data_IF_725693617865
#
_entry.id   IF_725693617865
#
_cell.length_a   1.000
_cell.length_b   1.000
_cell.length_c   1.000
_cell.angle_alpha   90.00
_cell.angle_beta   90.00
_cell.angle_gamma   90.00
#
_symmetry.space_group_name_H-M   'P 1'
#
loop_
_entity.id
_entity.type
_entity.pdbx_description
1 polymer ?
#
# COMPACT_ATOMS: atom_id res chain seq x y z
N UNK A 1 -13.68 15.15 -30.09
CA UNK A 1 -15.02 14.58 -29.82
C UNK A 1 -15.24 14.77 -28.54
N UNK A 2 -16.51 15.85 -27.62
CA UNK A 2 -15.85 15.74 -26.28
C UNK A 2 -17.34 15.17 -25.83
N UNK A 3 -16.84 14.45 -24.54
CA UNK A 3 -17.51 13.44 -24.29
C UNK A 3 -18.67 13.28 -23.65
N UNK A 4 -19.03 14.89 -23.32
CA UNK A 4 -19.85 15.65 -22.15
C UNK A 4 -21.03 15.44 -23.25
N UNK A 5 -21.42 15.25 -24.34
CA UNK A 5 -22.04 15.11 -25.28
C UNK A 5 -22.91 13.61 -26.07
N UNK A 6 -22.22 12.60 -24.98
CA UNK A 6 -22.64 11.42 -24.90
C UNK A 6 -23.35 10.91 -23.42
N UNK A 7 -24.18 9.85 -23.61
CA UNK A 7 -24.56 9.38 -22.36
C UNK A 7 -23.92 7.62 -22.57
N UNK A 8 -23.70 7.15 -20.99
CA UNK A 8 -23.22 5.60 -21.00
C UNK A 8 -24.07 4.71 -20.98
N UNK A 9 -23.97 4.05 -21.78
CA UNK A 9 -25.04 2.96 -21.86
C UNK A 9 -24.80 1.75 -21.01
N UNK A 10 -25.31 1.16 -20.37
CA UNK A 10 -25.43 -0.30 -19.59
C UNK A 10 -24.17 -1.49 -19.86
N UNK A 11 -23.30 -0.99 -21.11
CA UNK A 11 -22.20 -1.92 -21.58
C UNK A 11 -20.96 -1.14 -21.53
N UNK A 12 -20.32 -1.03 -20.63
CA UNK A 12 -18.91 -0.63 -20.21
C UNK A 12 -18.13 0.00 -22.02
N UNK A 13 -17.78 1.11 -22.01
CA UNK A 13 -17.37 1.35 -23.44
C UNK A 13 -18.18 1.92 -24.72
N UNK A 14 -19.82 1.32 -24.36
CA UNK A 14 -20.39 2.05 -25.85
C UNK A 14 -21.31 2.89 -25.14
N UNK A 15 -21.32 4.31 -25.85
CA UNK A 15 -21.93 5.37 -25.46
C UNK A 15 -22.93 5.57 -27.09
N UNK A 16 -24.29 6.61 -26.77
CA UNK A 16 -24.69 6.99 -27.55
C UNK A 16 -25.27 9.23 -27.23
N UNK A 17 -25.24 9.35 -28.56
CA UNK A 17 -25.13 10.85 -28.15
C UNK A 17 -26.45 11.21 -28.02
N UNK A 18 -26.10 12.50 -27.14
CA UNK A 18 -27.43 13.09 -26.23
C UNK A 18 -28.52 13.55 -27.15
N UNK A 19 -28.04 14.69 -28.06
CA UNK A 19 -28.78 14.74 -29.23
C UNK A 19 -28.60 14.06 -30.49
N UNK A 20 -29.81 14.13 -30.95
CA UNK A 20 -30.70 13.57 -32.08
C UNK A 20 -30.68 14.39 -33.38
N UNK A 21 -30.01 13.69 -34.16
CA UNK A 21 -29.98 14.69 -35.67
C UNK A 21 -31.42 14.11 -36.61
N UNK A 22 -31.90 14.84 -37.17
CA UNK A 22 -33.32 14.97 -37.55
C UNK A 22 -33.21 13.85 -38.49
N UNK A 23 -32.36 13.85 -39.66
CA UNK A 23 -31.82 13.01 -40.79
C UNK A 23 -31.34 11.58 -40.16
N UNK A 24 -30.85 11.18 -39.66
CA UNK A 24 -29.61 10.20 -39.01
C UNK A 24 -30.02 9.95 -37.91
N UNK A 25 -30.58 10.43 -36.93
CA UNK A 25 -30.99 9.96 -35.78
C UNK A 25 -29.93 10.50 -34.21
N UNK A 26 -29.72 9.65 -33.33
CA UNK A 26 -28.81 9.16 -32.27
C UNK A 26 -27.49 8.65 -32.73
N UNK A 27 -26.36 8.79 -32.37
CA UNK A 27 -25.08 8.33 -32.44
C UNK A 27 -24.28 7.57 -32.28
N UNK A 28 -23.72 6.31 -32.08
CA UNK A 28 -23.07 5.44 -31.42
C UNK A 28 -22.00 5.25 -31.63
N UNK A 29 -21.16 5.58 -30.27
CA UNK A 29 -19.81 5.52 -30.28
C UNK A 29 -19.05 4.46 -29.28
N UNK A 30 -17.92 3.69 -29.68
CA UNK A 30 -17.37 2.60 -29.01
C UNK A 30 -15.95 3.44 -28.16
N UNK A 31 -15.48 3.19 -27.07
CA UNK A 31 -14.66 4.18 -26.28
C UNK A 31 -13.84 3.25 -25.39
N UNK A 32 -12.82 3.00 -25.61
CA UNK A 32 -11.89 1.95 -24.86
C UNK A 32 -10.48 2.07 -24.80
N UNK A 33 -9.39 1.60 -23.83
CA UNK A 33 -8.05 1.90 -23.91
C UNK A 33 -7.51 0.92 -23.80
N UNK A 34 -6.61 0.63 -24.38
CA UNK A 34 -5.88 -1.04 -24.43
C UNK A 34 -4.55 -0.50 -24.98
N UNK A 35 -3.73 -1.10 -24.26
CA UNK A 35 -2.08 -1.00 -24.47
C UNK A 35 -1.92 0.46 -24.11
N UNK A 36 -2.17 1.38 -23.47
CA UNK A 36 -1.94 2.59 -22.90
C UNK A 36 -2.49 3.90 -23.83
N UNK A 37 -2.64 3.17 -25.22
CA UNK A 37 -3.62 4.32 -26.13
C UNK A 37 -5.28 4.05 -25.64
N UNK A 38 -5.93 5.19 -25.90
CA UNK A 38 -7.43 5.41 -25.81
C UNK A 38 -7.92 5.27 -27.75
N UNK A 39 -8.63 4.75 -27.88
CA UNK A 39 -9.39 4.10 -29.45
C UNK A 39 -10.60 4.71 -28.69
N UNK A 40 -11.10 5.81 -29.72
CA UNK A 40 -12.76 6.11 -30.09
C UNK A 40 -13.56 5.72 -31.72
N UNK A 41 -14.10 4.97 -32.00
CA UNK A 41 -14.67 4.68 -33.16
C UNK A 41 -16.29 5.04 -33.39
N UNK A 42 -16.57 6.04 -34.50
CA UNK A 42 -18.73 6.25 -34.39
C UNK A 42 -18.97 4.75 -35.02
N UNK A 43 -19.88 3.95 -34.45
CA UNK A 43 -20.31 2.60 -34.98
C UNK A 43 -21.40 3.06 -35.98
N UNK A 44 -22.18 4.45 -36.17
CA UNK A 44 -23.16 4.37 -36.93
C UNK A 44 -24.62 5.33 -36.15
N UNK A 45 -25.39 5.27 -36.68
CA UNK A 45 -26.39 6.16 -36.33
C UNK A 45 -27.56 5.40 -36.17
N UNK A 46 -28.59 5.22 -35.29
CA UNK A 46 -29.79 4.76 -35.21
C UNK A 46 -31.30 4.93 -35.94
N UNK A 47 -31.38 6.06 -36.94
CA UNK A 47 -32.47 5.96 -38.02
C UNK A 47 -31.60 5.67 -39.78
N UNK A 48 -30.46 6.32 -39.63
CA UNK A 48 -29.88 6.16 -41.31
C UNK A 48 -29.06 4.56 -41.27
N UNK A 49 -28.65 4.35 -40.06
CA UNK A 49 -27.97 2.44 -40.60
C UNK A 49 -29.12 1.34 -39.56
N UNK A 50 -30.41 1.85 -39.61
CA UNK A 50 -31.39 0.91 -38.41
C UNK A 50 -30.42 0.47 -37.15
N UNK A 51 -29.70 1.01 -36.62
CA UNK A 51 -28.78 0.70 -35.62
C UNK A 51 -29.40 0.35 -34.11
N UNK A 52 -29.51 -0.40 -33.66
CA UNK A 52 -30.12 -1.00 -32.47
C UNK A 52 -28.87 -0.73 -31.65
N UNK A 53 -28.77 -1.22 -29.85
CA UNK A 53 -28.14 -1.11 -29.02
C UNK A 53 -27.40 -2.45 -29.08
N UNK A 54 -27.96 -3.76 -29.44
CA UNK A 54 -27.64 -5.05 -30.10
C UNK A 54 -26.49 -4.99 -30.88
N UNK A 55 -27.29 -4.41 -32.02
CA UNK A 55 -26.25 -4.25 -33.58
C UNK A 55 -24.96 -3.08 -32.83
N UNK A 56 -24.64 -2.54 -32.48
CA UNK A 56 -24.09 -1.73 -31.99
C UNK A 56 -23.20 -1.94 -30.84
N UNK A 57 -23.86 -2.87 -30.27
CA UNK A 57 -22.58 -3.87 -29.20
C UNK A 57 -21.78 -4.64 -29.67
N UNK A 58 -22.05 -5.29 -30.71
CA UNK A 58 -21.50 -6.29 -31.68
C UNK A 58 -20.47 -5.74 -32.89
N UNK A 59 -20.75 -4.26 -32.94
CA UNK A 59 -20.40 -3.30 -33.84
C UNK A 59 -18.90 -3.31 -33.22
N UNK A 60 -18.69 -2.57 -31.75
CA UNK A 60 -18.21 -2.63 -30.91
C UNK A 60 -17.47 -3.40 -30.78
N UNK A 61 -17.90 -4.73 -30.41
CA UNK A 61 -16.59 -5.94 -30.22
C UNK A 61 -16.02 -6.24 -31.59
N UNK A 62 -16.51 -6.09 -32.45
CA UNK A 62 -15.69 -5.98 -33.78
C UNK A 62 -14.71 -5.36 -33.98
N UNK A 63 -14.96 -4.20 -33.38
CA UNK A 63 -13.72 -2.95 -33.49
C UNK A 63 -12.82 -2.88 -32.20
N UNK A 64 -13.21 -3.57 -30.68
CA UNK A 64 -12.46 -4.26 -30.08
C UNK A 64 -11.39 -5.26 -30.39
N UNK A 65 -12.37 -6.21 -31.18
CA UNK A 65 -11.23 -7.13 -31.74
C UNK A 65 -10.40 -7.12 -32.79
N UNK A 66 -10.89 -5.93 -33.81
CA UNK A 66 -9.94 -5.22 -34.60
C UNK A 66 -8.51 -4.69 -34.17
N UNK A 67 -9.00 -3.91 -33.29
CA UNK A 67 -7.82 -3.37 -32.66
C UNK A 67 -6.77 -3.86 -31.36
N UNK A 68 -7.53 -4.93 -30.92
CA UNK A 68 -6.56 -6.23 -30.27
C UNK A 68 -5.89 -6.75 -32.04
N UNK A 69 -6.75 -7.59 -32.55
CA UNK A 69 -6.29 -8.18 -33.44
C UNK A 69 -5.36 -7.15 -34.16
N UNK A 70 -5.23 -5.67 -34.74
CA UNK A 70 -4.39 -5.12 -35.42
C UNK A 70 -2.98 -5.27 -34.61
N UNK A 71 -3.16 -5.03 -33.17
CA UNK A 71 -2.11 -5.27 -32.12
C UNK A 71 -1.59 -6.85 -32.15
N UNK A 72 -2.61 -7.63 -32.13
CA UNK A 72 -2.40 -8.82 -32.13
C UNK A 72 -1.43 -9.32 -34.18
N UNK A 73 -2.43 -8.34 -34.81
CA UNK A 73 -1.62 -8.80 -36.06
C UNK A 73 -0.15 -8.18 -36.55
N UNK A 74 0.11 -6.91 -35.37
CA UNK A 74 1.18 -6.06 -34.97
C UNK A 74 2.44 -7.20 -34.76
N UNK A 75 1.42 -7.30 -33.40
CA UNK A 75 2.66 -8.81 -33.54
C UNK A 75 2.76 -9.62 -33.97
N UNK A 76 2.17 -10.15 -34.96
CA UNK A 76 1.78 -11.42 -35.50
C UNK A 76 2.48 -11.73 -37.29
N UNK A 77 2.34 -10.15 -37.76
CA UNK A 77 2.86 -9.63 -39.25
C UNK A 77 4.44 -9.56 -38.88
N UNK A 78 4.94 -9.99 -37.73
CA UNK A 78 6.45 -9.99 -37.37
C UNK A 78 6.62 -11.23 -37.69
N UNK A 79 6.04 -12.26 -38.53
CA UNK A 79 6.14 -13.64 -38.94
C UNK A 79 6.64 -12.80 -40.94
N UNK A 80 7.55 -12.48 -41.02
CA UNK A 80 8.04 -11.90 -42.48
C UNK A 80 7.98 -13.21 -42.82
N UNK A 81 7.29 -13.10 -43.79
CA UNK A 81 7.67 -13.55 -45.37
C UNK A 81 9.32 -12.76 -46.28
N UNK A 82 10.44 -13.62 -45.76
CA UNK A 82 11.35 -12.78 -46.32
C UNK A 82 11.42 -12.11 -47.69
N UNK A 83 10.82 -10.78 -47.39
CA UNK A 83 11.49 -9.42 -47.65
C UNK A 83 12.80 -9.12 -47.63
N UNK A 84 13.92 -9.70 -48.01
CA UNK A 84 15.43 -9.31 -48.33
C UNK A 84 15.78 -7.45 -47.78
N UNK A 85 16.17 -7.23 -47.05
CA UNK A 85 16.33 -6.01 -46.81
C UNK A 85 15.53 -5.38 -45.19
N UNK A 86 15.77 -6.27 -44.49
CA UNK A 86 15.94 -6.24 -42.95
C UNK A 86 17.57 -5.55 -43.34
N UNK A 87 18.54 -4.27 -42.61
CA UNK A 87 19.73 -4.37 -42.76
C UNK A 87 20.21 -5.51 -42.23
N UNK A 88 21.05 -6.33 -42.20
CA UNK A 88 21.63 -7.70 -41.80
C UNK A 88 21.75 -7.20 -39.96
N UNK A 89 22.36 -6.20 -39.87
CA UNK A 89 23.58 -5.12 -38.49
C UNK A 89 22.34 -5.44 -37.62
N UNK A 90 21.17 -5.17 -38.08
CA UNK A 90 19.79 -4.80 -37.21
C UNK A 90 19.17 -5.91 -36.60
N UNK A 91 19.64 -7.50 -37.43
CA UNK A 91 18.66 -8.19 -36.91
C UNK A 91 19.89 -9.16 -35.82
N UNK A 92 21.51 -9.07 -36.50
CA UNK A 92 22.58 -9.65 -36.06
C UNK A 92 22.66 -8.68 -34.11
N UNK A 93 22.30 -7.42 -34.29
CA UNK A 93 22.07 -6.43 -33.24
C UNK A 93 21.23 -6.96 -32.01
N UNK A 94 19.73 -7.29 -32.31
CA UNK A 94 18.87 -7.94 -31.67
C UNK A 94 19.13 -9.50 -31.20
N UNK A 95 19.99 -10.28 -32.20
CA UNK A 95 19.77 -11.56 -31.63
C UNK A 95 21.31 -11.27 -30.65
N UNK A 96 22.52 -10.68 -30.77
CA UNK A 96 23.63 -10.70 -29.74
C UNK A 96 22.74 -10.11 -28.66
N UNK A 97 22.30 -9.15 -28.60
CA UNK A 97 21.32 -8.37 -27.60
C UNK A 97 20.25 -9.97 -26.73
N UNK A 98 19.73 -10.42 -27.51
CA UNK A 98 19.04 -11.79 -26.69
C UNK A 98 19.71 -12.59 -26.51
N UNK A 99 21.13 -12.94 -26.88
CA UNK A 99 21.88 -14.27 -26.74
C UNK A 99 22.48 -13.75 -25.34
N UNK A 100 23.06 -12.40 -25.43
CA UNK A 100 23.32 -11.25 -23.72
C UNK A 100 22.47 -11.46 -22.68
N UNK A 101 21.22 -11.13 -23.20
CA UNK A 101 20.43 -11.64 -22.05
C UNK A 101 19.97 -12.39 -21.92
N UNK A 102 20.03 -13.61 -22.86
CA UNK A 102 20.11 -14.85 -22.59
C UNK A 102 21.29 -15.96 -21.13
N UNK A 103 22.09 -15.02 -21.46
CA UNK A 103 23.62 -15.47 -20.77
C UNK A 103 23.31 -14.35 -19.83
N UNK A 104 22.52 -13.72 -19.16
CA UNK A 104 22.22 -13.06 -18.14
C UNK A 104 21.24 -13.34 -17.19
N UNK A 105 20.51 -14.15 -17.91
CA UNK A 105 19.24 -14.76 -17.44
C UNK A 105 19.99 -16.72 -16.57
N UNK A 106 21.14 -16.90 -17.40
CA UNK A 106 21.15 -18.21 -17.30
C UNK A 106 20.26 -18.86 -17.41
N UNK A 107 19.80 -20.31 -16.78
CA UNK A 107 19.18 -21.29 -16.73
C UNK A 107 17.97 -20.89 -16.32
N UNK A 108 17.56 -19.81 -16.39
CA UNK A 108 15.86 -19.64 -15.61
C UNK A 108 14.84 -20.13 -16.40
N UNK A 109 14.96 -21.18 -16.71
CA UNK A 109 13.92 -21.91 -17.70
C UNK A 109 13.77 -23.41 -15.83
N UNK A 110 15.10 -23.86 -15.70
CA UNK A 110 15.22 -24.68 -14.70
C UNK A 110 14.46 -23.94 -13.26
N UNK A 111 14.33 -22.56 -13.08
CA UNK A 111 13.67 -21.93 -11.61
C UNK A 111 12.46 -22.20 -11.88
N UNK A 112 11.98 -22.61 -10.81
CA UNK A 112 10.62 -22.50 -10.34
C UNK A 112 9.34 -21.62 -10.51
N UNK A 113 8.60 -21.62 -11.80
CA UNK A 113 7.74 -20.39 -12.33
C UNK A 113 7.34 -19.98 -10.99
N UNK A 114 6.91 -20.43 -9.82
CA UNK A 114 6.27 -19.45 -9.04
C UNK A 114 7.66 -18.42 -8.32
N UNK A 115 8.87 -19.21 -8.15
CA UNK A 115 10.16 -18.17 -7.80
C UNK A 115 10.26 -17.10 -8.62
N UNK A 116 10.14 -17.22 -9.76
CA UNK A 116 10.48 -16.41 -11.01
C UNK A 116 9.66 -15.70 -10.86
N UNK A 117 8.12 -15.88 -10.72
CA UNK A 117 6.74 -14.75 -10.42
C UNK A 117 7.36 -13.74 -9.41
N UNK A 118 7.21 -14.60 -8.24
CA UNK A 118 7.52 -13.65 -7.14
C UNK A 118 8.84 -12.83 -7.01
N UNK A 119 10.07 -13.31 -7.79
CA UNK A 119 11.39 -12.27 -8.05
C UNK A 119 10.64 -11.49 -8.68
N UNK A 120 9.95 -11.56 -9.47
CA UNK A 120 9.78 -10.48 -10.64
C UNK A 120 8.71 -9.24 -9.91
N UNK A 121 7.94 -10.09 -9.52
CA UNK A 121 7.03 -8.74 -8.60
C UNK A 121 7.42 -8.27 -8.14
N UNK A 122 7.92 -8.71 -7.19
CA UNK A 122 8.99 -8.04 -6.10
C UNK A 122 9.76 -6.66 -6.69
N UNK A 123 10.36 -6.97 -7.89
CA UNK A 123 11.05 -6.08 -8.69
C UNK A 123 10.46 -4.99 -8.74
N UNK A 124 8.89 -5.00 -9.39
CA UNK A 124 8.02 -4.05 -9.63
C UNK A 124 7.30 -3.42 -8.75
N UNK A 125 7.20 -4.22 -7.63
CA UNK A 125 6.50 -3.56 -6.04
C UNK A 125 7.92 -2.38 -5.98
N UNK A 126 8.95 -2.99 -5.44
CA UNK A 126 10.11 -2.25 -5.11
C UNK A 126 10.34 -0.39 -6.21
N UNK A 127 10.33 -0.53 -7.27
CA UNK A 127 10.01 0.16 -8.27
C UNK A 127 8.89 1.00 -8.22
N UNK A 128 7.48 0.72 -7.71
CA UNK A 128 7.02 1.60 -7.45
C UNK A 128 6.67 2.35 -6.34
N UNK A 129 7.61 1.90 -5.07
CA UNK A 129 8.14 2.35 -4.08
C UNK A 129 8.69 3.69 -4.33
N UNK A 130 9.91 3.37 -4.86
CA UNK A 130 10.79 4.57 -5.20
C UNK A 130 10.30 5.88 -5.57
N UNK A 131 8.90 6.40 -6.59
CA UNK A 131 8.41 7.86 -6.52
C UNK A 131 8.07 8.25 -5.10
N UNK A 132 7.43 7.10 -4.16
CA UNK A 132 7.21 7.47 -2.74
C UNK A 132 8.23 7.88 -1.71
N UNK A 133 9.07 7.20 -2.20
CA UNK A 133 10.88 7.47 -1.47
C UNK A 133 10.97 9.11 -1.68
N UNK A 134 11.07 9.16 -2.92
CA UNK A 134 11.51 10.35 -3.44
C UNK A 134 10.97 11.38 -2.66
N UNK A 135 9.70 11.28 -2.60
CA UNK A 135 8.73 12.41 -2.02
C UNK A 135 8.72 12.13 -0.17
N UNK A 136 9.20 11.29 0.17
CA UNK A 136 9.97 11.04 2.04
C UNK A 136 10.78 11.75 2.02
N UNK A 137 11.94 11.81 1.11
CA UNK A 137 12.70 12.79 1.32
C UNK A 137 12.54 14.11 0.98
N UNK A 138 11.91 14.75 0.37
CA UNK A 138 11.15 15.86 0.32
C UNK A 138 10.56 16.52 1.68
N UNK A 139 9.47 15.34 2.06
CA UNK A 139 8.79 15.61 3.29
C UNK A 139 10.50 15.68 4.17
N UNK A 140 11.44 15.05 4.88
CA UNK A 140 12.37 15.50 5.15
C UNK A 140 12.90 16.26 5.27
N UNK A 141 13.67 16.88 4.17
CA UNK A 141 14.16 17.93 3.90
C UNK A 141 12.69 19.17 4.42
N UNK A 142 11.86 19.00 4.35
CA UNK A 142 10.63 20.07 4.73
C UNK A 142 10.91 20.47 6.45
N UNK A 143 10.72 19.03 6.82
CA UNK A 143 10.54 18.70 8.44
C UNK A 143 11.79 19.60 9.52
N UNK A 144 13.03 19.33 8.47
CA UNK A 144 14.08 20.28 8.82
C UNK A 144 14.49 21.54 8.81
N UNK A 145 14.15 22.43 7.42
CA UNK A 145 13.85 23.66 7.09
C UNK A 145 12.80 24.55 7.89
N UNK A 146 11.71 23.58 8.36
CA UNK A 146 10.83 24.05 9.08
C UNK A 146 10.34 23.96 10.49
N UNK A 147 11.79 23.24 10.99
CA UNK A 147 12.20 22.88 12.09
C UNK A 147 11.09 22.01 12.99
N UNK A 148 10.22 20.94 12.09
CA UNK A 148 9.08 20.39 12.99
C UNK A 148 9.02 18.60 13.56
N UNK A 149 8.88 18.39 14.56
CA UNK A 149 8.97 17.32 14.80
C UNK A 149 7.64 16.21 14.61
N UNK A 150 8.32 15.27 13.89
CA UNK A 150 7.52 13.94 13.81
C UNK A 150 7.84 12.61 14.24
N UNK A 151 6.77 11.70 15.01
CA UNK A 151 6.58 10.79 15.86
C UNK A 151 5.57 9.46 15.40
N UNK A 152 6.06 8.47 14.26
CA UNK A 152 5.47 7.29 14.16
C UNK A 152 5.56 6.55 14.58
N UNK A 153 4.44 5.79 15.44
CA UNK A 153 4.34 4.56 16.10
C UNK A 153 3.84 3.69 14.99
N UNK A 154 4.64 2.52 15.00
CA UNK A 154 4.09 1.37 14.25
C UNK A 154 4.17 0.21 15.22
N UNK A 155 2.23 0.04 15.47
CA UNK A 155 1.75 -1.04 16.01
C UNK A 155 1.39 -2.00 15.24
N UNK A 156 0.75 -2.99 15.94
CA UNK A 156 0.01 -4.52 15.20
C UNK A 156 0.63 -5.70 15.92
N UNK A 157 0.22 -6.88 15.19
CA UNK A 157 0.41 -8.24 15.82
C UNK A 157 1.36 -8.52 15.54
N UNK A 158 2.50 -9.64 15.93
CA UNK A 158 3.46 -10.23 15.73
C UNK A 158 3.30 -10.82 14.15
N UNK A 159 4.48 -10.63 13.14
CA UNK A 159 4.85 -10.88 11.75
C UNK A 159 3.48 -10.61 10.83
N UNK A 160 3.19 -9.09 11.44
CA UNK A 160 2.15 -8.39 10.52
C UNK A 160 3.03 -7.30 9.65
N UNK A 161 3.89 -6.84 9.71
CA UNK A 161 4.98 -6.50 8.49
C UNK A 161 6.00 -4.72 9.11
N UNK A 162 5.52 -4.55 10.17
CA UNK A 162 5.99 -3.67 11.05
C UNK A 162 7.59 -2.83 11.03
N UNK A 163 8.09 -3.34 11.12
CA UNK A 163 9.95 -3.46 10.77
C UNK A 163 10.34 -3.66 8.99
N UNK A 164 9.52 -4.52 8.59
CA UNK A 164 9.62 -4.47 6.72
C UNK A 164 8.93 -2.71 6.39
N UNK A 165 8.32 -2.69 6.96
CA UNK A 165 7.48 -1.23 6.32
C UNK A 165 8.57 -0.12 6.72
N UNK A 166 9.14 -0.06 8.24
CA UNK A 166 10.18 1.18 8.65
C UNK A 166 11.58 0.76 7.73
N UNK A 167 12.10 -0.21 7.74
CA UNK A 167 13.22 -0.28 6.75
C UNK A 167 12.87 -0.29 5.14
N UNK A 168 11.73 -0.09 4.47
CA UNK A 168 11.47 0.77 3.34
C UNK A 168 11.04 2.09 3.38
N UNK A 169 10.84 2.27 4.58
CA UNK A 169 10.21 4.14 4.35
C UNK A 169 11.73 4.85 4.75
N UNK A 170 12.52 4.02 5.71
CA UNK A 170 13.75 4.90 5.68
C UNK A 170 15.03 4.67 5.20
N UNK A 171 14.42 3.30 3.76
CA UNK A 171 15.92 3.00 2.95
C UNK A 171 16.55 4.23 2.33
N UNK A 172 15.94 5.58 1.60
CA UNK A 172 16.93 6.03 0.79
C UNK A 172 16.78 7.72 1.78
N UNK A 173 16.18 7.84 3.26
CA UNK A 173 16.21 9.13 4.09
C UNK A 173 17.62 9.62 4.76
N UNK A 174 17.71 10.59 5.30
CA UNK A 174 19.29 11.31 5.38
C UNK A 174 19.19 10.62 7.13
N UNK A 175 20.18 9.81 7.82
CA UNK A 175 20.16 9.15 8.71
C UNK A 175 20.46 10.20 9.65
N UNK A 176 20.92 11.78 9.61
CA UNK A 176 21.30 12.08 10.61
C UNK A 176 20.08 12.89 11.20
N UNK A 177 18.51 12.85 10.58
CA UNK A 177 17.56 13.48 10.66
C UNK A 177 16.10 12.34 10.93
N UNK A 178 16.29 11.50 10.81
CA UNK A 178 15.53 9.91 11.49
C UNK A 178 16.53 9.00 12.48
N UNK A 179 15.25 8.88 13.02
CA UNK A 179 15.45 7.81 14.02
C UNK A 179 14.20 6.56 14.42
N UNK A 180 15.26 5.19 14.25
CA UNK A 180 14.39 3.84 14.92
C UNK A 180 14.58 3.36 15.92
N UNK A 181 13.19 3.72 16.67
CA UNK A 181 13.38 3.21 18.15
C UNK A 181 12.16 2.02 18.04
N UNK A 182 13.43 1.35 18.91
CA UNK A 182 13.19 -0.41 18.96
C UNK A 182 13.40 -0.91 20.32
N UNK A 183 12.44 0.05 21.58
CA UNK A 183 13.11 -1.10 22.83
C UNK A 183 12.55 -1.99 23.49
N UNK A 184 13.69 -3.18 23.69
CA UNK A 184 13.53 -4.03 24.82
C UNK A 184 12.48 -3.64 26.05
N UNK A 185 12.79 -5.58 26.52
CA UNK A 185 11.80 -5.47 27.76
C UNK A 185 12.54 -4.23 28.87
N UNK A 186 12.02 -3.53 29.47
CA UNK A 186 12.30 -2.13 30.65
C UNK A 186 13.11 -2.94 31.44
N UNK A 187 14.45 -2.24 32.21
CA UNK A 187 15.08 -2.70 33.17
C UNK A 187 14.23 -2.36 34.42
N UNK A 188 15.16 -2.55 35.59
CA UNK A 188 14.17 -3.17 36.47
C UNK A 188 13.79 -1.32 37.20
N UNK A 189 15.07 -0.38 36.72
CA UNK A 189 14.97 0.68 37.06
C UNK A 189 13.59 1.21 36.37
N UNK A 190 13.77 1.23 35.02
CA UNK A 190 12.46 1.61 34.20
C UNK A 190 11.06 1.10 34.18
N UNK A 191 10.92 -0.23 35.25
CA UNK A 191 9.66 -0.68 35.71
C UNK A 191 9.48 0.49 36.50
N UNK A 192 10.26 0.86 37.47
CA UNK A 192 9.86 1.21 38.79
C UNK A 192 9.94 3.11 38.75
N UNK A 193 9.91 3.56 37.07
CA UNK A 193 10.06 4.57 37.05
C UNK A 193 8.33 5.24 36.60
N UNK A 194 8.70 6.54 36.40
CA UNK A 194 7.26 6.44 35.10
C UNK A 194 6.78 6.49 34.06
N UNK A 195 6.11 5.48 33.43
CA UNK A 195 6.01 5.11 32.71
C UNK A 195 6.08 5.15 31.00
N UNK A 196 5.85 6.56 30.92
CA UNK A 196 5.99 7.19 29.65
C UNK A 196 7.78 8.18 29.64
N UNK A 197 8.11 7.64 30.61
CA UNK A 197 10.07 8.49 30.88
C UNK A 197 10.79 7.81 30.02
N UNK A 198 10.87 6.56 29.71
CA UNK A 198 11.85 5.76 28.69
C UNK A 198 11.61 5.95 27.53
N UNK A 199 10.33 6.21 26.89
CA UNK A 199 9.80 6.69 25.51
C UNK A 199 10.02 8.13 25.30
N UNK A 200 9.93 9.23 26.14
CA UNK A 200 10.22 10.29 26.17
C UNK A 200 11.52 11.40 25.99
N UNK A 201 12.24 10.26 26.43
CA UNK A 201 13.89 10.01 26.31
C UNK A 201 14.30 10.54 24.45
N UNK A 202 13.64 9.76 23.96
CA UNK A 202 13.91 9.29 22.44
C UNK A 202 12.37 10.42 21.55
N UNK A 203 12.35 11.32 22.20
CA UNK A 203 11.40 11.98 21.69
C UNK A 203 12.55 12.84 20.15
N UNK A 204 11.97 13.33 19.33
CA UNK A 204 12.31 14.50 18.31
C UNK A 204 12.36 15.20 19.04
N UNK A 205 13.86 16.54 18.44
CA UNK A 205 14.51 17.96 18.41
C UNK A 205 13.65 18.30 16.73
N UNK A 206 13.58 19.51 16.93
CA UNK A 206 13.42 20.29 15.54
C UNK A 206 14.06 19.35 14.43
N UNK A 207 13.20 19.29 13.10
CA UNK A 207 13.95 18.67 12.20
C UNK A 207 13.87 16.91 12.20
N UNK A 208 13.66 16.88 13.70
CA UNK A 208 13.62 14.95 13.43
C UNK A 208 12.07 14.30 12.92
N UNK A 209 12.55 13.24 12.32
CA UNK A 209 11.71 12.09 12.54
C UNK A 209 12.25 11.01 13.37
N UNK A 210 11.32 10.37 13.98
CA UNK A 210 10.96 9.38 15.06
C UNK A 210 9.99 7.84 14.81
N UNK A 211 10.66 7.22 14.07
CA UNK A 211 10.20 5.64 13.87
C UNK A 211 10.03 4.86 15.22
N UNK A 212 8.56 4.70 16.14
CA UNK A 212 8.92 3.79 16.70
C UNK A 212 8.34 2.43 16.19
N UNK A 213 9.19 1.38 16.07
CA UNK A 213 8.89 -0.02 16.00
C UNK A 213 8.39 -0.78 17.73
N UNK A 214 6.89 -0.76 18.04
CA UNK A 214 6.63 -0.73 18.71
C UNK A 214 6.78 0.55 19.87
N UNK A 215 5.36 1.03 20.70
CA UNK A 215 5.63 1.96 21.23
C UNK A 215 5.07 1.86 22.96
N UNK A 216 4.57 3.36 23.79
CA UNK A 216 3.99 3.06 24.52
C UNK A 216 2.61 2.43 24.99
N UNK A 217 2.11 1.49 23.56
CA UNK A 217 1.13 1.02 23.29
C UNK A 217 1.25 -0.28 23.57
N UNK A 218 2.64 -0.68 24.09
CA UNK A 218 3.25 -1.43 24.79
C UNK A 218 1.69 -2.38 25.67
N UNK A 219 1.87 -1.04 26.90
CA UNK A 219 0.87 -1.13 27.38
C UNK A 219 -0.59 -1.62 27.55
N UNK A 220 -1.33 -1.36 26.61
CA UNK A 220 -2.58 -1.15 25.87
C UNK A 220 -2.43 -2.40 25.28
N UNK A 221 -1.57 -3.45 24.69
CA UNK A 221 -1.65 -4.62 24.08
C UNK A 221 -0.98 -5.97 24.64
N UNK A 222 0.26 -6.04 25.01
CA UNK A 222 0.63 -7.19 24.95
C UNK A 222 1.03 -7.24 26.61
N UNK A 223 1.32 -6.36 27.19
CA UNK A 223 1.79 -6.40 28.39
C UNK A 223 0.39 -7.17 29.46
N UNK A 224 -0.71 -6.54 29.30
CA UNK A 224 -2.05 -6.99 29.79
C UNK A 224 -2.59 -8.52 29.89
N UNK A 225 -1.89 -8.86 28.37
CA UNK A 225 -1.90 -10.23 27.86
C UNK A 225 -1.06 -11.76 28.68
N UNK A 226 -0.06 -11.06 28.84
CA UNK A 226 0.93 -11.99 29.09
C UNK A 226 1.42 -11.75 30.66
N UNK A 227 0.79 -10.53 31.71
CA UNK A 227 0.61 -10.06 33.27
C UNK A 227 2.14 -9.30 32.98
N UNK A 228 2.75 -8.62 32.32
CA UNK A 228 3.50 -7.71 32.52
C UNK A 228 3.16 -6.11 33.10
N UNK A 229 1.93 -6.07 33.09
CA UNK A 229 1.80 -5.09 33.99
C UNK A 229 0.22 -5.20 34.71
N UNK A 230 -0.13 -4.52 35.97
CA UNK A 230 -1.01 -4.90 36.52
C UNK A 230 -2.45 -4.27 35.99
N UNK A 231 -3.70 -4.69 36.40
CA UNK A 231 -4.71 -4.18 35.42
C UNK A 231 -4.86 -2.68 36.05
N UNK A 232 -4.75 -1.99 36.96
CA UNK A 232 -4.53 -0.79 37.74
C UNK A 232 -3.62 -0.23 36.89
N UNK A 233 -2.27 -0.57 36.78
CA UNK A 233 -1.28 0.15 35.55
C UNK A 233 -2.16 0.17 33.93
N UNK A 234 -2.87 -1.04 33.56
CA UNK A 234 -3.11 -1.12 31.94
C UNK A 234 -4.16 -0.05 32.27
N UNK A 235 -4.83 0.21 33.00
CA UNK A 235 -6.05 1.02 33.16
C UNK A 235 -5.81 2.69 33.23
N UNK A 236 -4.69 3.06 34.11
CA UNK A 236 -4.17 4.16 34.32
C UNK A 236 -3.50 4.56 32.54
N UNK A 237 -3.07 3.92 32.10
CA UNK A 237 -2.79 4.23 30.64
C UNK A 237 -3.60 4.75 29.52
N UNK A 238 -4.90 3.60 29.65
CA UNK A 238 -5.41 3.83 28.83
C UNK A 238 -6.61 4.92 29.06
N UNK A 239 -6.58 5.67 30.25
CA UNK A 239 -7.20 6.67 30.55
C UNK A 239 -6.08 7.98 30.18
N UNK A 240 -4.45 8.32 30.78
CA UNK A 240 -3.92 8.99 30.10
C UNK A 240 -3.45 9.17 28.98
N UNK A 241 -3.54 7.73 28.37
CA UNK A 241 -2.61 8.34 26.39
C UNK A 241 -2.84 9.04 26.12
N UNK A 242 -4.39 9.20 25.54
CA UNK A 242 -4.98 10.26 25.11
C UNK A 242 -4.50 11.92 25.48
N UNK A 243 -4.87 12.15 26.34
CA UNK A 243 -4.03 13.21 27.27
C UNK A 243 -2.63 13.80 26.88
N UNK A 244 -1.96 12.88 27.10
CA UNK A 244 -0.60 12.69 26.87
C UNK A 244 -0.07 13.09 25.35
N UNK A 245 -1.27 12.53 24.73
CA UNK A 245 -0.82 12.99 23.18
C UNK A 245 -1.36 14.06 22.57
N UNK A 246 -2.35 14.19 23.27
CA UNK A 246 -2.96 15.61 23.07
C UNK A 246 -1.79 16.54 23.29
N UNK A 247 -1.38 16.90 24.20
CA UNK A 247 -0.28 17.42 24.41
C UNK A 247 0.97 17.86 23.91
N UNK A 248 1.04 16.58 23.34
CA UNK A 248 2.47 16.90 21.83
C UNK A 248 2.08 17.14 20.33
N UNK A 249 0.33 16.96 20.45
CA UNK A 249 0.54 17.17 19.03
C UNK A 249 -0.07 19.02 19.53
N UNK A 250 -0.45 19.45 20.62
CA UNK A 250 -0.32 20.80 20.64
C UNK A 250 0.64 21.77 20.68
N UNK A 251 1.93 21.00 21.45
CA UNK A 251 3.48 21.74 21.61
C UNK A 251 3.58 21.53 19.89
N UNK A 252 3.15 21.05 18.98
CA UNK A 252 3.38 21.11 17.65
C UNK A 252 4.16 19.73 16.77
N UNK A 253 4.02 18.68 17.84
CA UNK A 253 4.41 17.55 17.17
C UNK A 253 3.83 16.64 16.56
N UNK A 254 3.98 16.99 15.22
CA UNK A 254 3.15 15.67 14.40
C UNK A 254 3.44 13.87 14.94
N UNK A 255 2.18 13.84 15.48
CA UNK A 255 2.43 12.31 15.57
C UNK A 255 1.11 11.64 14.94
N UNK A 256 1.48 10.54 14.12
CA UNK A 256 1.55 9.01 13.46
C UNK A 256 0.99 7.90 13.98
N UNK A 257 -0.19 7.24 13.92
CA UNK A 257 -0.31 5.71 14.87
C UNK A 257 -0.69 5.38 13.69
N UNK A 258 0.11 4.38 13.53
CA UNK A 258 -0.04 2.97 12.37
C UNK A 258 -0.39 1.73 12.97
N UNK A 259 -1.53 0.90 12.88
CA UNK A 259 -1.57 -0.66 13.06
C UNK A 259 -2.03 -1.29 12.24
N UNK A 260 -0.75 -2.32 12.10
CA UNK A 260 -0.85 -3.21 10.87
C UNK A 260 -1.13 -4.16 11.38
N UNK A 261 -2.96 -4.49 10.44
CA UNK A 261 -3.23 -5.39 10.83
C UNK A 261 -3.17 -6.85 9.75
N UNK A 262 -2.98 -8.02 10.13
CA UNK A 262 -2.72 -9.38 9.65
C UNK A 262 -4.12 -10.21 9.72
N UNK A 263 -4.50 -11.35 8.90
CA UNK A 263 -4.94 -12.12 9.20
C UNK A 263 -4.73 -13.58 9.62
N UNK A 264 -5.50 -13.94 10.56
CA UNK A 264 -4.73 -15.34 11.06
C UNK A 264 -4.16 -16.24 10.41
N UNK A 265 -4.63 -16.58 9.50
CA UNK A 265 -4.15 -17.38 8.66
C UNK A 265 -2.52 -16.68 8.04
N UNK A 266 -2.86 -15.51 7.61
CA UNK A 266 -1.05 -14.92 7.21
C UNK A 266 -0.60 -15.02 8.24
N UNK A 267 -0.93 -14.75 9.44
CA UNK A 267 0.12 -14.42 10.63
C UNK A 267 0.68 -15.77 11.02
N UNK A 268 -0.14 -16.89 10.66
CA UNK A 268 0.67 -18.21 10.91
C UNK A 268 1.49 -18.64 9.67
N UNK A 269 0.76 -18.60 8.25
CA UNK A 269 2.06 -18.85 7.19
C UNK A 269 3.11 -17.74 7.46
N UNK A 270 3.09 -16.92 7.98
CA UNK A 270 4.46 -16.03 8.39
C UNK A 270 5.16 -16.53 9.21
N UNK A 271 4.73 -17.37 10.54
CA UNK A 271 5.31 -17.78 11.23
C UNK A 271 6.18 -19.13 11.02
N UNK A 272 5.58 -20.00 10.32
CA UNK A 272 5.42 -21.44 9.71
C UNK A 272 6.59 -21.07 8.88
N UNK A 273 6.88 -19.89 7.99
CA UNK A 273 7.93 -19.87 7.16
C UNK A 273 9.06 -19.16 7.88
N UNK A 274 8.99 -18.45 9.01
CA UNK A 274 10.41 -17.78 9.77
C UNK A 274 11.32 -18.98 10.30
N UNK A 275 10.06 -20.26 10.90
CA UNK A 275 10.83 -21.64 11.00
C UNK A 275 11.60 -21.89 10.30
N UNK A 276 11.30 -22.23 9.15
CA UNK A 276 11.86 -22.90 7.55
C UNK A 276 13.06 -21.71 7.22
N UNK A 277 13.43 -20.75 7.57
CA UNK A 277 13.83 -19.37 6.87
C UNK A 277 15.20 -19.21 8.12
N UNK A 278 16.18 -19.94 7.78
CA UNK A 278 17.47 -19.70 8.81
C UNK A 278 17.71 -18.24 8.88
N UNK A 279 17.76 -17.18 8.26
CA UNK A 279 17.65 -16.00 8.13
C UNK A 279 16.48 -14.96 9.00
N UNK A 280 15.29 -15.72 9.60
CA UNK A 280 14.36 -15.05 10.27
C UNK A 280 14.15 -15.98 11.57
N UNK A 281 14.90 -17.01 11.82
CA UNK A 281 14.29 -17.61 12.76
C UNK A 281 14.62 -16.85 14.57
N UNK A 282 15.66 -16.17 14.26
CA UNK A 282 15.76 -15.09 15.45
C UNK A 282 14.76 -14.03 15.39
N UNK A 283 13.98 -13.97 14.46
CA UNK A 283 12.73 -13.01 15.05
C UNK A 283 11.82 -13.47 15.31
N UNK A 284 11.50 -15.53 15.85
CA UNK A 284 10.40 -15.68 16.62
C UNK A 284 10.91 -16.11 18.19
N UNK A 285 10.01 -15.56 19.03
CA UNK A 285 10.47 -16.14 20.55
C UNK A 285 9.03 -16.93 20.61
N UNK A 286 9.39 -17.24 21.84
CA UNK A 286 8.42 -18.26 22.68
C UNK A 286 6.30 -17.24 22.93
N UNK A 287 6.73 -15.96 23.43
CA UNK A 287 5.37 -15.46 22.99
C UNK A 287 4.81 -15.07 21.89
N UNK A 288 5.87 -15.54 20.67
CA UNK A 288 5.26 -15.49 19.08
C UNK A 288 4.40 -16.48 19.35
N UNK A 289 4.73 -17.79 19.81
CA UNK A 289 4.36 -19.12 19.71
C UNK A 289 3.03 -19.30 20.43
N UNK A 290 2.23 -18.42 21.53
CA UNK A 290 1.60 -18.36 22.30
C UNK A 290 0.48 -17.20 21.18
N UNK A 291 0.89 -16.37 20.66
CA UNK A 291 0.42 -15.40 19.95
C UNK A 291 -0.95 -15.82 18.92
N UNK A 292 -0.95 -17.16 18.75
CA UNK A 292 -1.83 -18.08 17.61
C UNK A 292 -3.02 -18.35 18.53
N UNK A 293 -2.49 -18.79 19.50
CA UNK A 293 -3.84 -19.41 20.50
C UNK A 293 -4.65 -18.33 21.17
N UNK A 294 -3.64 -17.65 21.67
CA UNK A 294 -4.41 -15.93 22.18
C UNK A 294 -4.75 -15.12 21.43
N UNK A 295 -5.10 -15.47 20.16
CA UNK A 295 -5.78 -14.81 18.71
C UNK A 295 -6.62 -13.81 19.86
N UNK A 296 -7.79 -14.15 20.48
CA UNK A 296 -9.23 -14.04 20.73
C UNK A 296 -8.51 -12.47 21.54
N UNK A 297 -7.91 -12.86 22.91
CA UNK A 297 -7.56 -11.80 23.64
C UNK A 297 -6.77 -10.52 23.21
N UNK A 298 -5.64 -10.48 22.05
CA UNK A 298 -4.75 -9.53 21.76
C UNK A 298 -5.95 -9.14 20.47
N UNK A 299 -7.25 -9.54 20.18
CA UNK A 299 -8.36 -9.08 19.52
C UNK A 299 -9.03 -7.95 20.02
N UNK A 300 -9.32 -8.84 21.50
CA UNK A 300 -10.31 -7.57 22.61
C UNK A 300 -9.24 -6.59 22.53
N UNK A 301 -8.38 -6.37 23.24
CA UNK A 301 -7.24 -5.67 23.51
C UNK A 301 -6.89 -4.36 22.31
N UNK A 302 -6.62 -5.38 21.02
CA UNK A 302 -6.83 -4.05 19.78
C UNK A 302 -8.25 -3.37 19.53
N UNK A 303 -9.27 -4.45 20.13
CA UNK A 303 -10.79 -3.42 20.06
C UNK A 303 -10.35 -2.43 21.44
N UNK A 304 -10.52 -2.59 22.05
CA UNK A 304 -10.32 -1.68 23.36
C UNK A 304 -9.46 -0.49 22.95
N UNK A 305 -8.33 -0.69 22.52
CA UNK A 305 -7.25 -0.13 22.23
C UNK A 305 -7.44 0.95 21.08
N UNK A 306 -8.04 0.72 20.16
CA UNK A 306 -8.41 1.44 19.32
C UNK A 306 -9.65 2.24 19.13
N UNK A 307 -10.93 1.72 20.19
CA UNK A 307 -12.32 2.54 20.69
C UNK A 307 -11.67 3.71 21.48
N UNK A 308 -10.65 3.45 22.42
CA UNK A 308 -10.45 4.69 23.62
C UNK A 308 -9.42 5.53 23.10
N UNK A 309 -8.60 5.12 22.05
CA UNK A 309 -7.15 6.23 22.44
C UNK A 309 -7.59 6.60 21.15
N UNK A 310 -8.13 6.42 19.56
CA UNK A 310 -8.12 7.12 18.21
C UNK A 310 -9.09 8.34 18.79
N UNK A 311 -8.29 9.53 18.48
CA UNK A 311 -8.33 10.64 19.01
C UNK A 311 -8.44 11.70 17.61
N UNK A 312 -9.52 13.26 17.65
CA UNK A 312 -8.84 13.73 16.31
C UNK A 312 -7.74 14.46 16.36
N UNK A 313 -7.01 14.64 17.86
CA UNK A 313 -5.78 15.10 17.22
C UNK A 313 -4.92 14.03 17.47
N UNK A 314 -4.97 12.95 17.60
CA UNK A 314 -3.87 11.49 17.16
C UNK A 314 -4.93 10.12 16.19
N UNK A 315 -5.48 10.17 15.24
CA UNK A 315 -6.54 9.31 15.09
C UNK A 315 -5.39 8.17 14.81
N UNK A 316 -5.81 6.86 14.75
CA UNK A 316 -5.12 5.87 14.73
C UNK A 316 -5.39 5.91 12.77
N UNK A 317 -4.55 5.11 11.99
CA UNK A 317 -4.33 4.43 10.51
C UNK A 317 -4.68 2.86 10.95
N UNK A 318 -5.69 1.62 10.65
CA UNK A 318 -5.51 0.65 10.40
C UNK A 318 -4.89 0.46 9.22
N UNK A 319 -3.67 -0.18 8.80
CA UNK A 319 -3.37 -0.56 7.49
C UNK A 319 -3.51 -2.18 7.88
N UNK A 320 -4.55 -2.70 6.43
CA UNK A 320 -4.32 -4.31 6.49
C UNK A 320 -3.25 -4.55 5.66
N UNK A 321 -2.55 -5.69 6.06
CA UNK A 321 -1.17 -5.80 6.13
C UNK A 321 -0.61 -7.69 5.17
N UNK A 322 -1.72 -7.95 4.89
CA UNK A 322 -1.60 -9.47 4.42
C UNK A 322 -0.79 -9.40 3.12
N UNK A 323 -0.94 -8.27 2.20
CA UNK A 323 0.02 -8.03 0.91
C UNK A 323 1.21 -6.89 1.95
N UNK A 324 2.14 -7.40 2.08
CA UNK A 324 3.06 -6.63 2.79
C UNK A 324 3.64 -5.17 2.04
N UNK A 325 3.26 -5.29 0.28
CA UNK A 325 3.50 -4.32 -0.87
C UNK A 325 2.55 -3.50 -0.55
N UNK A 326 1.61 -3.49 -0.50
CA UNK A 326 0.48 -2.89 -0.38
C UNK A 326 0.44 -1.96 0.64
N UNK A 327 0.89 -2.41 2.16
CA UNK A 327 0.67 -1.75 3.14
C UNK A 327 2.06 -1.10 3.33
N UNK A 328 2.85 -1.18 2.86
CA UNK A 328 4.22 -0.11 2.97
C UNK A 328 3.81 0.97 2.11
N UNK A 329 3.27 0.82 0.87
CA UNK A 329 2.57 2.05 -0.40
C UNK A 329 1.78 2.95 1.04
N UNK A 330 0.97 1.95 1.63
CA UNK A 330 -0.06 2.92 2.25
C UNK A 330 0.31 3.83 3.52
N UNK A 331 1.43 3.08 4.43
CA UNK A 331 2.16 3.45 5.02
C UNK A 331 2.39 4.59 4.74
N UNK A 332 3.50 4.63 3.96
CA UNK A 332 4.03 5.69 3.31
C UNK A 332 2.99 7.01 2.50
N UNK A 333 2.03 6.72 1.62
CA UNK A 333 1.01 7.45 1.43
C UNK A 333 0.04 8.62 2.36
N UNK A 334 0.32 7.78 3.95
CA UNK A 334 -0.29 8.21 5.44
C UNK A 334 0.29 9.13 5.93
N UNK A 335 1.82 8.77 6.03
CA UNK A 335 2.94 9.62 6.50
C UNK A 335 3.06 11.09 5.77
N UNK A 336 2.82 10.72 3.94
CA UNK A 336 3.47 11.96 3.40
C UNK A 336 1.69 12.59 2.96
N UNK A 337 0.81 12.14 3.60
CA UNK A 337 -0.62 13.22 3.57
C UNK A 337 -0.63 13.93 5.41
N UNK A 338 0.09 13.56 5.81
CA UNK A 338 0.12 14.00 7.15
C UNK A 338 0.32 16.02 7.25
N UNK A 339 1.22 16.13 6.29
CA UNK A 339 2.09 17.18 5.84
C UNK A 339 2.15 18.01 4.57
N UNK A 340 1.69 18.96 4.70
CA UNK A 340 1.87 19.76 3.39
C UNK A 340 3.48 20.02 3.35
N UNK A 341 4.02 19.69 2.13
CA UNK A 341 5.88 19.91 2.40
C UNK A 341 5.40 20.24 0.57
N UNK A 342 6.53 21.44 0.46
CA UNK A 342 7.22 21.96 -1.16
C UNK A 342 7.81 20.65 -1.38
N UNK A 343 7.11 21.15 -3.23
CA UNK A 343 7.62 20.32 -4.20
C UNK A 343 7.14 18.85 -4.40
N UNK A 344 5.89 18.62 -3.70
CA UNK A 344 5.12 17.16 -3.50
C UNK A 344 5.06 17.26 -5.51
N UNK A 345 4.79 16.00 -5.83
CA UNK A 345 4.83 15.85 -7.12
C UNK A 345 3.13 15.02 -7.06
N UNK A 346 2.51 15.57 -7.63
CA UNK A 346 0.52 15.43 -7.55
C UNK A 346 0.71 14.76 -8.72
N UNK A 347 1.47 13.87 -9.71
CA UNK A 347 1.04 12.71 -10.47
C UNK A 347 1.18 11.74 -9.79
N UNK A 348 1.50 11.47 -8.72
CA UNK A 348 1.38 10.00 -8.26
C UNK A 348 -0.17 10.10 -7.24
N UNK A 349 -0.70 8.74 -7.03
CA UNK A 349 -1.42 8.88 -6.71
C UNK A 349 -1.32 8.90 -4.79
N UNK A 350 -1.85 9.49 -4.00
CA UNK A 350 -2.00 10.18 -2.66
C UNK A 350 -3.47 9.41 -2.15
N UNK A 351 -4.22 8.94 -2.48
CA UNK A 351 -5.70 9.17 -1.86
C UNK A 351 -5.60 7.50 -1.58
N UNK A 352 -6.17 7.81 -0.12
CA UNK A 352 -6.28 6.65 0.72
C UNK A 352 -6.75 5.28 -0.21
N UNK A 353 -6.41 4.00 0.06
CA UNK A 353 -6.51 2.60 -0.56
C UNK A 353 -7.86 2.21 1.00
N UNK A 354 -8.94 2.34 0.56
CA UNK A 354 -10.17 2.00 1.66
C UNK A 354 -10.34 0.61 1.98
N UNK A 355 -9.63 -0.12 1.10
CA UNK A 355 -9.34 -1.77 1.45
C UNK A 355 -8.55 -2.04 2.21
N UNK A 356 -7.14 -1.07 2.22
CA UNK A 356 -5.66 -1.41 3.01
C UNK A 356 -5.69 -0.31 4.33
N UNK A 357 -6.20 0.92 4.03
CA UNK A 357 -6.59 1.94 4.95
C UNK A 357 -7.66 1.74 5.37
N UNK A 358 -8.50 1.78 6.55
CA UNK A 358 -9.38 0.93 6.92
C UNK A 358 -9.55 2.07 7.73
N UNK A 359 -10.57 3.08 8.04
CA UNK A 359 -11.08 3.68 9.04
C UNK A 359 -10.88 2.84 10.39
N UNK A 360 -10.61 3.34 11.61
CA UNK A 360 -11.22 2.84 12.90
C UNK A 360 -12.64 2.75 13.29
N UNK A 361 -13.56 3.49 12.71
CA UNK A 361 -14.97 3.15 12.71
C UNK A 361 -15.60 2.00 11.87
N UNK A 362 -14.99 1.78 10.86
CA UNK A 362 -15.58 0.59 10.01
C UNK A 362 -14.71 -1.06 10.60
N UNK A 363 -12.97 -0.46 10.90
CA UNK A 363 -12.68 -1.79 11.99
C UNK A 363 -13.43 -2.21 12.73
N UNK A 364 -13.27 -1.26 14.00
CA UNK A 364 -14.66 -1.88 15.17
C UNK A 364 -16.04 -2.12 15.31
N UNK A 365 -16.27 -1.91 13.68
CA UNK A 365 -18.15 -2.45 13.08
C UNK A 365 -17.62 -3.51 13.00
N UNK A 366 -16.72 -3.81 11.99
CA UNK A 366 -16.09 -4.91 11.41
C UNK A 366 -15.96 -6.47 12.59
N UNK A 367 -14.65 -5.91 13.63
CA UNK A 367 -14.90 -6.87 15.03
C UNK A 367 -16.11 -7.07 15.57
N UNK A 368 -16.69 -6.07 15.97
CA UNK A 368 -18.28 -6.58 16.49
C UNK A 368 -18.96 -7.33 15.84
N UNK A 369 -19.15 -7.23 14.43
CA UNK A 369 -20.23 -8.26 13.87
C UNK A 369 -19.40 -9.85 13.49
N UNK A 370 -18.41 -9.90 13.20
CA UNK A 370 -18.28 -11.07 13.01
C UNK A 370 -18.04 -11.80 14.04
N UNK A 371 -17.33 -11.47 15.51
CA UNK A 371 -16.91 -11.84 15.99
C UNK A 371 -15.24 -12.60 16.38
N UNK A 372 -15.09 -12.38 15.01
CA UNK A 372 -14.08 -12.72 14.74
C UNK A 372 -12.65 -11.61 14.40
N UNK A 373 -12.45 -10.97 15.17
CA UNK A 373 -11.60 -9.59 15.75
C UNK A 373 -9.97 -10.18 14.93
#
# INVERSE_FOLDING_TARGET
>A
MNLSDFEKTNYSGLYISKATHPAFGKKYIARFQYDKKRYVKVLGYTKKDNLTKKSALNLMQKFKDSVINENTIKETKEIVKPTKNVSDTKVEELIEENKRLKGILGNFQDVDPQVLHDGIQKIYDLEELKAYQIELIKLQNFLESQNKRMIILFEGRDASGKGGAIRRITRYMNNKHYRVVALGKPTDTQKNQWFFQRYIEHFPTGGEMVLFDRSWYNRAMVEPIFGFCTKEEHEIFMEDVVNFEQDLVRQGMILIKLYFSVSKEEQKRRFDRRINDPLRQWKFSEVDMQAQDLWHEFSEKKYEMLRRTSSRSAPWYVVRSDDKHKARLEAMKIILNSVDYDGRNYKLDFEPNENINISVQKELMQMRKSQNY
#
